data_IF_086473369197
#
_entry.id   IF_086473369197
#
_cell.length_a   1.000
_cell.length_b   1.000
_cell.length_c   1.000
_cell.angle_alpha   90.00
_cell.angle_beta   90.00
_cell.angle_gamma   90.00
#
_symmetry.space_group_name_H-M   'P 1'
#
loop_
_entity.id
_entity.type
_entity.pdbx_description
1 polymer ?
#
# COMPACT_ATOMS: atom_id res chain seq x y z
N UNK A 1 -9.42 0.75 -8.56
CA UNK A 1 -9.61 -0.60 -8.16
C UNK A 1 -8.98 -1.47 -9.09
N UNK A 2 -8.03 -1.65 -8.35
CA UNK A 2 -7.52 -2.74 -9.18
C UNK A 2 -7.56 -4.30 -8.24
N UNK A 3 -8.71 -4.94 -9.01
CA UNK A 3 -9.49 -6.45 -8.59
C UNK A 3 -9.18 -7.25 -9.67
N UNK A 4 -8.48 -8.31 -8.60
CA UNK A 4 -8.31 -9.96 -9.54
C UNK A 4 -6.80 -9.98 -10.12
N UNK A 5 -6.11 -8.15 -10.21
CA UNK A 5 -4.94 -8.96 -11.24
C UNK A 5 -3.79 -9.89 -10.71
N UNK A 6 -4.22 -11.34 -10.52
CA UNK A 6 -2.93 -12.66 -10.35
C UNK A 6 -1.77 -12.33 -10.96
N UNK A 7 -1.42 -11.36 -11.73
CA UNK A 7 -0.08 -11.39 -12.29
C UNK A 7 0.71 -9.48 -11.98
N UNK A 8 -0.28 -8.82 -11.26
CA UNK A 8 0.63 -7.24 -10.51
C UNK A 8 1.44 -7.93 -9.36
N UNK A 9 3.03 -8.02 -10.17
CA UNK A 9 3.88 -7.98 -9.17
C UNK A 9 4.67 -6.99 -8.53
N UNK A 10 4.36 -6.03 -8.97
CA UNK A 10 4.46 -5.00 -8.47
C UNK A 10 3.59 -3.56 -8.43
N UNK A 11 3.09 -3.17 -7.74
CA UNK A 11 2.34 -1.57 -7.50
C UNK A 11 2.90 -1.11 -8.30
N UNK A 12 2.14 0.20 -9.35
CA UNK A 12 2.65 0.97 -9.91
C UNK A 12 2.75 1.90 -8.42
N UNK A 13 4.01 3.41 -8.72
CA UNK A 13 4.40 4.73 -7.83
C UNK A 13 2.92 5.21 -7.39
N UNK A 14 3.03 5.05 -6.25
CA UNK A 14 1.52 5.85 -5.71
C UNK A 14 2.03 7.18 -5.37
N UNK A 15 1.79 8.07 -6.03
CA UNK A 15 1.82 9.98 -6.00
C UNK A 15 1.76 10.68 -4.81
N UNK A 16 2.09 11.62 -4.10
CA UNK A 16 1.75 12.23 -3.01
C UNK A 16 1.06 13.09 -3.10
N UNK A 17 0.28 13.00 -3.57
CA UNK A 17 -1.58 13.84 -4.43
C UNK A 17 -2.22 14.25 -2.74
N UNK A 18 -2.92 15.14 -2.51
CA UNK A 18 -3.98 14.90 -1.40
C UNK A 18 -4.72 13.35 -1.80
N UNK A 19 -4.79 13.04 -0.29
CA UNK A 19 -5.34 11.68 -0.71
C UNK A 19 -7.19 12.23 -0.57
N UNK A 20 -7.55 11.56 -1.47
CA UNK A 20 -9.16 11.86 -1.53
C UNK A 20 -9.66 10.58 -0.69
N UNK A 21 -11.28 10.86 -0.16
CA UNK A 21 -11.59 9.83 0.68
C UNK A 21 -11.36 8.74 -0.17
N UNK A 22 -11.20 7.81 0.01
CA UNK A 22 -11.12 6.13 -0.03
C UNK A 22 -10.74 5.85 -1.48
N UNK A 23 -9.50 6.80 -1.50
CA UNK A 23 -8.37 7.00 -2.86
C UNK A 23 -7.86 5.76 -3.42
N UNK A 24 -7.51 5.30 -2.57
CA UNK A 24 -6.54 3.65 -1.98
C UNK A 24 -7.40 2.26 -1.77
N UNK A 25 -8.32 2.63 -1.35
CA UNK A 25 -9.24 1.73 -0.76
C UNK A 25 -9.56 0.40 -1.62
N UNK A 26 -9.18 -0.46 -0.86
CA UNK A 26 -9.22 -2.10 -1.45
C UNK A 26 -8.55 -2.03 -2.88
N UNK A 27 -7.37 -0.82 -2.82
CA UNK A 27 -7.06 -1.05 -4.01
C UNK A 27 -6.06 -2.37 -4.91
N UNK A 28 -5.23 -3.05 -3.54
CA UNK A 28 -4.11 -4.15 -3.77
C UNK A 28 -5.08 -5.55 -3.09
N UNK A 29 -6.63 -5.63 -2.95
CA UNK A 29 -7.14 -6.19 -2.34
C UNK A 29 -7.11 -7.94 -3.31
N UNK A 30 -6.62 -8.87 -2.59
CA UNK A 30 -6.53 -9.82 -3.22
C UNK A 30 -5.14 -10.59 -4.20
N UNK A 31 -4.31 -9.23 -4.60
CA UNK A 31 -3.27 -9.28 -5.38
C UNK A 31 -2.08 -10.30 -4.28
N UNK A 32 -2.35 -11.69 -4.73
CA UNK A 32 -1.56 -12.66 -4.19
C UNK A 32 -0.03 -12.78 -4.62
N UNK A 33 -0.12 -12.33 -6.07
CA UNK A 33 1.65 -11.92 -6.83
C UNK A 33 2.18 -10.90 -6.27
N UNK A 34 1.81 -9.87 -5.94
CA UNK A 34 1.61 -8.72 -5.28
C UNK A 34 3.25 -8.46 -4.35
N UNK A 35 4.41 -8.41 -4.62
CA UNK A 35 5.29 -8.66 -3.79
C UNK A 35 6.52 -6.80 -3.50
N UNK A 36 6.02 -6.07 -4.08
CA UNK A 36 6.49 -4.07 -3.84
C UNK A 36 5.51 -3.62 -3.98
N UNK A 37 5.73 -2.93 -3.48
CA UNK A 37 4.98 -1.62 -3.25
C UNK A 37 5.78 -0.59 -3.36
N UNK A 38 5.55 0.78 -3.62
CA UNK A 38 6.24 1.67 -3.81
C UNK A 38 5.44 3.18 -3.63
N UNK A 39 5.28 3.67 -2.21
CA UNK A 39 4.73 4.91 -2.09
C UNK A 39 5.48 5.90 -2.27
N UNK A 40 4.68 7.02 -2.45
CA UNK A 40 5.63 8.73 -2.29
C UNK A 40 4.81 9.62 -1.49
N UNK A 41 3.91 9.25 -0.78
CA UNK A 41 2.91 9.81 0.41
C UNK A 41 3.42 10.33 1.63
N UNK A 42 3.58 11.01 2.18
CA UNK A 42 4.24 11.40 3.21
C UNK A 42 2.94 10.85 4.69
N UNK A 43 1.88 11.08 4.26
CA UNK A 43 0.79 10.65 5.63
C UNK A 43 -0.28 9.30 5.02
N UNK A 44 -0.66 9.02 6.00
CA UNK A 44 -1.81 7.99 5.59
C UNK A 44 -3.14 7.99 5.15
N UNK A 45 -3.39 9.59 5.49
CA UNK A 45 -4.66 9.90 5.05
C UNK A 45 -5.30 10.19 6.32
N UNK A 46 -5.18 10.15 7.57
CA UNK A 46 -5.44 10.03 8.77
C UNK A 46 -6.80 11.24 8.56
N UNK A 47 -8.09 10.60 8.78
CA UNK A 47 -8.95 11.22 8.57
C UNK A 47 -10.08 11.10 7.64
N UNK A 48 -9.66 10.36 6.15
CA UNK A 48 -10.00 10.02 4.87
C UNK A 48 -10.46 8.85 4.60
N UNK A 49 -9.67 7.91 5.43
CA UNK A 49 -9.81 6.52 5.26
C UNK A 49 -9.06 5.92 4.03
N UNK A 50 -7.90 6.34 3.43
CA UNK A 50 -7.47 6.48 2.40
C UNK A 50 -6.83 5.17 1.85
N UNK A 51 -6.29 4.50 2.51
CA UNK A 51 -5.28 2.94 2.32
C UNK A 51 -6.32 1.95 3.47
N UNK A 52 -7.56 1.92 3.58
CA UNK A 52 -8.34 1.06 4.79
C UNK A 52 -8.53 0.16 3.33
N UNK A 53 -8.40 -1.21 4.71
CA UNK A 53 -8.41 -2.36 3.41
C UNK A 53 -7.69 -2.78 2.05
N UNK A 54 -6.46 -1.77 2.01
CA UNK A 54 -5.59 -1.75 0.77
C UNK A 54 -4.73 -3.03 0.38
N UNK A 55 -4.34 -3.58 1.49
CA UNK A 55 -3.52 -4.58 1.72
C UNK A 55 -3.97 -5.91 2.10
N UNK A 56 -5.30 -5.99 2.40
CA UNK A 56 -5.86 -7.23 2.54
C UNK A 56 -5.51 -8.18 1.17
N UNK A 57 -5.00 -9.79 2.03
CA UNK A 57 -4.79 -10.74 0.88
C UNK A 57 -3.81 -10.45 0.16
N UNK A 58 -2.89 -9.89 0.25
CA UNK A 58 -1.71 -9.22 -0.56
C UNK A 58 -1.20 -10.56 -0.42
N UNK A 59 0.65 -11.17 -0.97
CA UNK A 59 1.57 -11.70 -1.15
C UNK A 59 2.19 -11.86 0.60
N UNK A 60 1.95 -12.50 1.06
CA UNK A 60 2.67 -13.06 1.88
C UNK A 60 4.00 -12.24 2.59
N UNK A 61 4.95 -12.35 1.58
CA UNK A 61 6.21 -11.36 1.71
C UNK A 61 6.47 -10.21 0.66
N UNK A 62 7.37 -9.39 0.88
CA UNK A 62 7.42 -8.90 0.09
C UNK A 62 7.89 -7.18 0.54
N UNK A 63 8.43 -6.29 -0.78
CA UNK A 63 8.86 -5.02 0.32
C UNK A 63 8.10 -3.56 -0.52
N UNK A 64 8.29 -2.92 1.07
CA UNK A 64 7.59 -1.75 0.67
C UNK A 64 8.57 -0.67 0.41
N UNK A 65 8.82 -0.04 -0.36
CA UNK A 65 9.46 1.39 -0.71
C UNK A 65 8.66 2.57 0.03
N UNK A 66 8.93 3.43 1.22
CA UNK A 66 8.15 4.36 1.35
C UNK A 66 9.22 5.68 1.52
N UNK A 67 8.74 6.93 1.65
CA UNK A 67 9.50 7.87 2.30
C UNK A 67 9.79 8.20 3.96
N UNK A 68 11.07 8.19 4.06
CA UNK A 68 11.48 8.50 5.31
C UNK A 68 10.68 9.27 6.46
N UNK A 69 9.81 10.49 5.81
CA UNK A 69 8.86 11.11 6.01
C UNK A 69 7.26 10.38 6.65
N UNK A 70 6.73 9.15 6.19
CA UNK A 70 6.01 8.22 6.28
C UNK A 70 6.31 7.53 7.67
N UNK A 71 5.88 7.34 8.61
CA UNK A 71 5.73 6.98 9.67
C UNK A 71 5.22 5.33 9.65
N UNK A 72 6.23 4.34 9.80
CA UNK A 72 6.33 2.92 9.50
C UNK A 72 4.88 2.67 10.45
N UNK A 73 3.73 2.26 9.79
CA UNK A 73 2.63 1.59 11.12
C UNK A 73 2.48 0.26 9.11
N UNK A 74 2.06 -0.59 10.49
CA UNK A 74 1.99 -2.44 10.24
C UNK A 74 0.14 -2.42 10.34
N UNK A 75 -0.33 -3.20 9.56
CA UNK A 75 -2.25 -3.30 9.24
C UNK A 75 -2.43 -3.91 8.49
N UNK A 76 -3.42 -4.01 8.25
CA UNK A 76 -4.21 -4.31 6.52
C UNK A 76 -4.91 -2.92 6.19
N UNK A 77 -4.76 -2.09 7.23
CA UNK A 77 -4.69 -0.52 6.38
C UNK A 77 -3.67 0.28 6.31
N UNK A 78 -2.42 -0.49 6.91
CA UNK A 78 -1.38 0.38 6.53
C UNK A 78 -0.50 -1.17 5.64
N UNK A 79 0.83 -0.87 6.34
CA UNK A 79 2.29 -1.91 5.87
C UNK A 79 1.42 -3.42 6.03
N UNK A 80 1.60 -4.73 5.26
CA UNK A 80 1.61 -5.75 5.63
C UNK A 80 2.38 -6.22 6.49
N UNK A 81 2.10 -7.15 7.64
CA UNK A 81 3.00 -7.13 8.71
C UNK A 81 4.47 -8.36 8.34
N UNK A 82 4.22 -8.80 7.51
CA UNK A 82 5.56 -9.50 6.97
C UNK A 82 6.51 -8.89 5.52
N UNK A 83 6.25 -7.75 5.66
CA UNK A 83 6.83 -6.90 4.24
C UNK A 83 7.80 -6.62 5.20
N UNK A 84 9.19 -6.21 4.16
CA UNK A 84 10.36 -5.45 4.03
C UNK A 84 10.20 -3.88 3.80
N UNK A 85 10.29 -3.10 5.05
CA UNK A 85 10.32 -1.70 4.84
C UNK A 85 11.80 -1.07 4.37
N UNK A 86 12.19 -0.33 3.18
CA UNK A 86 12.71 0.45 2.86
C UNK A 86 12.59 1.68 2.50
N UNK A 87 13.23 2.44 3.22
CA UNK A 87 13.20 3.81 3.23
C UNK A 87 13.84 4.35 1.60
N UNK A 88 13.24 5.31 0.76
CA UNK A 88 13.85 5.72 -0.35
C UNK A 88 13.48 7.24 -0.54
#
# INVERSE_FOLDING_TARGET
MFFADNYLTSAPVIPSGQFASNCLYDIFYECRSLYSITAQFTDWGSGVNATEGWTISVAENGTFYKPSTLSTEYGENRIPSNWTVVDV
#
